data_IF_433459318612
#
_entry.id   IF_433459318612
#
_cell.length_a   1.000
_cell.length_b   1.000
_cell.length_c   1.000
_cell.angle_alpha   90.00
_cell.angle_beta   90.00
_cell.angle_gamma   90.00
#
_symmetry.space_group_name_H-M   'P 1'
#
loop_
_entity.id
_entity.type
_entity.pdbx_description
1 polymer ?
#
# COMPACT_ATOMS: atom_id res chain seq x y z
N UNK A 1 16.05 -1.62 -21.22
CA UNK A 1 15.18 -1.88 -21.73
C UNK A 1 14.49 -0.99 -22.91
N UNK A 2 13.25 -1.81 -23.91
CA UNK A 2 12.72 -0.75 -24.73
C UNK A 2 11.55 -0.34 -24.44
N UNK A 3 11.06 0.63 -24.85
CA UNK A 3 9.43 1.29 -24.52
C UNK A 3 8.53 0.63 -25.03
N UNK A 4 7.63 0.17 -24.60
CA UNK A 4 6.61 -0.54 -24.95
C UNK A 4 5.42 -0.18 -25.20
N UNK A 5 4.67 0.52 -25.93
CA UNK A 5 3.38 1.13 -25.92
C UNK A 5 2.51 0.17 -26.00
N UNK A 6 1.72 0.15 -25.09
CA UNK A 6 -0.24 -0.75 -24.98
C UNK A 6 -1.23 0.40 -25.08
N UNK A 7 -2.30 -0.41 -25.93
CA UNK A 7 -3.60 0.68 -25.38
C UNK A 7 -4.15 0.24 -24.23
N UNK A 8 -4.27 1.31 -23.68
CA UNK A 8 -4.92 1.44 -22.11
C UNK A 8 -6.39 0.91 -22.37
N UNK A 9 -6.09 -0.76 -21.61
CA UNK A 9 -7.89 -0.75 -21.45
C UNK A 9 -8.42 0.15 -20.00
N UNK A 10 -9.51 -0.33 -19.76
CA UNK A 10 -10.04 0.04 -18.60
C UNK A 10 -9.32 -0.70 -17.03
N UNK A 11 -8.20 0.07 -16.65
CA UNK A 11 -7.45 -0.72 -15.80
C UNK A 11 -8.81 -0.92 -14.13
N UNK A 12 -8.56 -2.12 -13.54
CA UNK A 12 -9.70 -2.64 -12.58
C UNK A 12 -8.97 -2.40 -11.27
N UNK A 13 -9.85 -1.38 -10.64
CA UNK A 13 -9.92 -0.69 -9.30
C UNK A 13 -10.25 -1.73 -7.81
N UNK A 14 -9.82 -1.65 -7.34
CA UNK A 14 -10.02 -2.25 -5.77
C UNK A 14 -10.31 -1.22 -4.13
N UNK A 15 -10.91 -1.30 -4.17
CA UNK A 15 -11.59 -0.81 -2.68
C UNK A 15 -10.99 -1.77 -1.13
N UNK A 16 -10.39 -1.11 -0.11
CA UNK A 16 -10.03 -1.83 0.74
C UNK A 16 -11.82 -2.24 1.79
N UNK A 17 -12.34 -1.14 1.45
CA UNK A 17 -13.76 -1.33 2.03
C UNK A 17 -14.49 -0.50 1.74
N UNK A 18 -15.72 -0.59 2.09
CA UNK A 18 -16.82 0.21 1.69
C UNK A 18 -17.04 1.52 2.36
N UNK A 19 -16.98 2.51 1.71
CA UNK A 19 -16.47 3.82 2.26
C UNK A 19 -15.08 4.92 1.76
N UNK A 20 -13.72 3.72 1.70
CA UNK A 20 -12.79 3.94 1.17
C UNK A 20 -12.76 5.23 0.19
N UNK A 21 -12.12 6.07 -0.05
CA UNK A 21 -12.42 7.16 -0.84
C UNK A 21 -11.91 7.60 -2.60
N UNK A 22 -11.19 6.19 -2.59
CA UNK A 22 -10.72 5.86 -3.97
C UNK A 22 -10.25 4.32 -4.23
N UNK A 23 -10.58 4.11 -5.34
CA UNK A 23 -10.04 2.95 -5.87
C UNK A 23 -7.98 2.73 -6.02
N UNK A 24 -7.80 1.77 -6.14
CA UNK A 24 -6.13 1.75 -6.33
C UNK A 24 -6.30 0.84 -7.20
N UNK A 25 -5.17 1.19 -8.37
CA UNK A 25 -5.31 0.60 -9.91
C UNK A 25 -4.61 -0.82 -10.07
N UNK A 26 -5.09 -1.60 -10.44
CA UNK A 26 -4.58 -2.27 -11.03
C UNK A 26 -3.04 -1.93 -11.59
N UNK A 27 -1.90 -2.20 -11.44
CA UNK A 27 -0.56 -2.12 -11.65
C UNK A 27 0.09 -1.28 -11.57
N UNK A 28 -1.23 -0.09 -10.42
CA UNK A 28 -0.38 0.73 -9.82
C UNK A 28 0.71 0.95 -8.63
N UNK A 29 1.31 1.72 -8.86
CA UNK A 29 2.62 2.01 -7.47
C UNK A 29 1.69 3.01 -6.32
N UNK A 30 2.19 3.00 -5.11
CA UNK A 30 1.64 3.53 -3.79
C UNK A 30 2.44 3.54 -2.88
N UNK A 31 2.54 5.01 -2.35
CA UNK A 31 3.21 5.04 -1.03
C UNK A 31 2.49 5.25 0.06
N UNK A 32 2.78 5.01 1.22
CA UNK A 32 1.52 5.15 2.34
C UNK A 32 2.43 5.14 3.57
N UNK A 33 2.39 6.38 4.20
CA UNK A 33 2.28 6.79 5.83
C UNK A 33 1.91 6.28 6.77
N UNK A 34 2.03 5.86 8.16
CA UNK A 34 1.35 5.48 9.10
C UNK A 34 1.72 6.59 10.21
N UNK A 35 0.43 7.12 10.97
CA UNK A 35 0.94 7.61 12.34
C UNK A 35 1.02 6.26 13.59
N UNK A 36 -0.14 5.47 13.64
CA UNK A 36 -0.29 4.57 14.35
C UNK A 36 0.01 2.78 13.74
N UNK A 37 -0.25 2.39 14.91
CA UNK A 37 -0.15 0.81 14.63
C UNK A 37 -1.56 0.62 14.05
N UNK A 38 -2.30 0.75 14.66
CA UNK A 38 -3.60 0.70 14.43
C UNK A 38 -4.11 1.03 12.96
N UNK A 39 -3.57 2.20 12.52
CA UNK A 39 -4.18 2.62 11.10
C UNK A 39 -3.72 1.72 10.26
N UNK A 40 -2.05 1.67 10.33
CA UNK A 40 -1.07 -0.29 9.45
C UNK A 40 -1.85 -0.81 9.65
N UNK A 41 -2.09 -1.63 10.89
CA UNK A 41 -3.31 -3.42 10.86
C UNK A 41 -3.58 -3.18 10.14
N UNK A 42 -4.96 -2.53 10.03
CA UNK A 42 -6.24 -1.81 10.11
C UNK A 42 -6.05 -1.90 8.32
N UNK A 43 -5.34 -0.80 7.89
CA UNK A 43 -5.98 -0.35 6.21
C UNK A 43 -4.99 -1.26 5.58
N UNK A 44 -3.67 -2.24 6.07
CA UNK A 44 -3.04 -3.09 5.21
C UNK A 44 -3.65 -4.57 5.38
N UNK A 45 -4.37 -4.78 6.29
CA UNK A 45 -5.18 -5.92 6.31
C UNK A 45 -6.17 -5.90 5.03
N UNK A 46 -7.22 -4.68 5.31
CA UNK A 46 -8.35 -4.94 4.32
C UNK A 46 -8.00 -4.39 2.86
N UNK A 47 -6.51 -4.00 2.39
CA UNK A 47 -6.46 -3.76 1.02
C UNK A 47 -5.71 -5.27 1.29
N UNK A 48 -5.38 -5.95 1.23
CA UNK A 48 -4.68 -6.99 1.10
C UNK A 48 -6.09 -8.02 1.18
N UNK A 49 -6.98 -7.96 1.64
CA UNK A 49 -8.16 -8.63 1.75
C UNK A 49 -9.30 -8.31 0.24
N UNK A 50 -8.93 -6.97 -0.02
CA UNK A 50 -9.52 -6.66 -1.28
C UNK A 50 -8.42 -7.23 -2.51
N UNK A 51 -7.69 -6.81 -2.67
CA UNK A 51 -6.52 -7.13 -3.28
C UNK A 51 -6.53 -8.82 -3.68
N UNK A 52 -6.78 -9.74 -2.88
CA UNK A 52 -6.98 -11.17 -2.84
C UNK A 52 -7.93 -11.38 -3.74
N UNK A 53 -9.06 -10.49 -4.11
CA UNK A 53 -10.30 -10.55 -5.01
C UNK A 53 -9.66 -10.84 -6.03
N UNK A 54 -8.94 -10.46 -6.56
CA UNK A 54 -8.17 -9.78 -8.15
C UNK A 54 -7.02 -10.85 -8.47
N UNK A 55 -6.49 -11.23 -7.11
CA UNK A 55 -4.69 -12.38 -7.98
C UNK A 55 -4.72 -12.34 -6.58
N UNK A 56 -3.59 -12.83 -6.66
CA UNK A 56 -2.38 -13.16 -5.50
C UNK A 56 -2.12 -12.00 -4.98
N UNK A 57 -1.65 -12.50 -4.30
CA UNK A 57 -1.09 -11.27 -3.15
C UNK A 57 0.39 -11.34 -2.12
N UNK A 58 1.32 -11.10 -2.14
CA UNK A 58 2.59 -11.60 -1.66
C UNK A 58 2.77 -10.30 -0.97
N UNK A 59 2.72 -10.42 0.05
CA UNK A 59 3.43 -9.50 1.41
C UNK A 59 4.95 -9.66 1.77
N UNK A 60 5.45 -8.52 1.77
CA UNK A 60 7.29 -8.96 2.77
C UNK A 60 7.40 -7.56 3.79
N UNK A 61 7.44 -8.14 4.99
CA UNK A 61 7.50 -7.78 6.16
C UNK A 61 8.65 -7.42 6.05
N UNK A 62 9.12 -6.04 6.44
CA UNK A 62 10.15 -5.92 6.92
C UNK A 62 9.75 -5.66 8.29
N UNK A 63 9.07 -4.39 8.89
CA UNK A 63 8.88 -4.26 10.15
C UNK A 63 7.49 -3.98 10.29
N UNK A 64 6.42 -3.15 11.10
CA UNK A 64 5.06 -3.45 11.50
C UNK A 64 4.43 -4.23 12.07
N UNK A 65 3.42 -4.31 12.34
CA UNK A 65 2.59 -4.83 13.41
C UNK A 65 1.39 -5.57 12.36
N UNK A 66 1.18 -5.88 11.27
CA UNK A 66 0.46 -6.65 9.91
C UNK A 66 1.01 -8.58 10.73
N UNK A 67 0.14 -9.37 10.81
CA UNK A 67 0.23 -10.46 10.79
C UNK A 67 -0.59 -11.69 9.73
N UNK A 68 -0.41 -12.11 8.98
CA UNK A 68 -1.47 -13.33 8.54
C UNK A 68 -2.30 -13.46 9.02
N UNK A 69 -2.43 -13.90 10.40
CA UNK A 69 -3.68 -14.13 11.56
C UNK A 69 -4.54 -12.89 11.32
N UNK A 70 -4.06 -11.76 11.16
CA UNK A 70 -4.75 -10.60 10.79
C UNK A 70 -5.54 -10.64 10.06
N UNK A 71 -5.51 -10.74 8.41
CA UNK A 71 -6.03 -11.11 7.45
C UNK A 71 -6.99 -12.55 7.52
N UNK A 72 -6.65 -13.41 8.16
CA UNK A 72 -7.74 -14.46 8.81
C UNK A 72 -8.69 -13.73 9.51
N UNK A 73 -8.67 -12.98 10.51
CA UNK A 73 -9.56 -12.65 10.93
C UNK A 73 -11.24 -11.98 10.48
N UNK A 74 -11.15 -11.33 8.81
CA UNK A 74 -11.80 -10.50 8.27
C UNK A 74 -12.21 -11.20 6.65
N UNK A 75 -11.17 -12.42 6.43
CA UNK A 75 -11.47 -13.08 4.92
C UNK A 75 -10.95 -14.58 5.51
N UNK A 76 -12.15 -15.74 5.04
CA UNK A 76 -12.09 -16.86 5.34
C UNK A 76 -10.81 -17.55 4.88
N UNK A 77 -11.17 -17.37 2.52
CA UNK A 77 -10.30 -17.93 2.03
C UNK A 77 -9.28 -17.09 1.65
N UNK A 78 -7.92 -17.39 2.21
CA UNK A 78 -6.34 -16.51 1.87
C UNK A 78 -5.46 -17.28 1.13
N UNK A 79 -6.35 -18.38 0.20
CA UNK A 79 -5.65 -18.64 -1.03
C UNK A 79 -5.28 -17.88 -1.63
N UNK A 80 -3.71 -18.13 -2.48
CA UNK A 80 -3.00 -17.12 -3.12
C UNK A 80 -2.12 -15.79 -2.37
N UNK A 81 -2.46 -15.89 -0.77
CA UNK A 81 -2.15 -14.79 0.02
C UNK A 81 -0.74 -15.79 0.35
N UNK A 82 0.29 -15.04 -0.15
CA UNK A 82 2.07 -15.31 0.07
C UNK A 82 2.66 -14.43 1.07
N UNK A 83 3.13 -14.97 2.15
CA UNK A 83 3.77 -13.90 2.87
C UNK A 83 5.41 -14.19 3.42
N UNK A 84 6.82 -13.37 2.85
CA UNK A 84 7.87 -13.25 3.40
C UNK A 84 8.55 -12.44 4.19
N UNK A 85 9.75 -12.51 4.87
CA UNK A 85 10.40 -11.65 5.21
C UNK A 85 11.53 -11.07 4.88
N UNK A 86 11.94 -10.10 4.65
CA UNK A 86 13.54 -9.64 4.17
C UNK A 86 13.92 -8.20 5.10
N UNK A 87 14.83 -8.24 4.62
CA UNK A 87 15.59 -6.64 4.97
C UNK A 87 16.66 -5.77 4.16
N UNK A 88 16.68 -6.24 2.73
CA UNK A 88 17.48 -5.94 1.69
C UNK A 88 16.46 -5.64 1.18
N UNK A 89 16.59 -4.52 -0.08
CA UNK A 89 16.08 -4.33 -1.47
C UNK A 89 16.00 -5.38 -2.49
N UNK A 90 17.67 -6.00 -2.57
CA UNK A 90 17.42 -6.63 -3.76
C UNK A 90 16.65 -8.06 -3.57
N UNK A 91 16.36 -8.50 -2.38
CA UNK A 91 15.44 -9.78 -2.46
C UNK A 91 14.29 -9.14 -2.69
N UNK A 92 13.56 -8.46 -2.39
CA UNK A 92 12.17 -8.10 -2.77
C UNK A 92 12.40 -7.83 -4.34
N UNK A 93 13.26 -7.55 -5.36
CA UNK A 93 13.28 -6.83 -6.44
C UNK A 93 13.45 -8.53 -6.78
N UNK A 94 14.42 -9.13 -6.05
CA UNK A 94 14.52 -10.77 -6.51
C UNK A 94 12.76 -11.81 -7.06
N UNK A 95 12.73 -11.07 -5.74
CA UNK A 95 10.88 -11.72 -5.57
C UNK A 95 9.84 -11.37 -6.52
N UNK A 96 9.86 -10.02 -6.57
CA UNK A 96 9.20 -9.51 -8.08
C UNK A 96 9.43 -10.15 -9.22
N UNK A 97 10.61 -10.20 -9.19
CA UNK A 97 11.07 -11.28 -10.92
C UNK A 97 10.44 -12.86 -11.37
N UNK A 98 9.76 -13.00 -9.90
CA UNK A 98 9.31 -14.42 -9.69
C UNK A 98 7.79 -14.44 -9.49
N UNK A 99 7.26 -13.07 -9.56
CA UNK A 99 5.62 -13.28 -9.13
C UNK A 99 5.14 -13.52 -10.81
N UNK A 100 3.64 -13.67 -10.10
CA UNK A 100 2.43 -13.97 -11.68
C UNK A 100 1.96 -11.86 -11.93
N UNK A 101 1.99 -12.17 -13.70
CA UNK A 101 1.41 -10.45 -13.81
C UNK A 101 -0.01 -10.60 -13.42
N UNK A 102 -0.05 -9.61 -12.72
CA UNK A 102 -1.46 -8.38 -12.36
C UNK A 102 -1.57 -9.08 -10.74
N UNK A 103 -0.20 -9.54 -10.36
CA UNK A 103 -0.75 -9.49 -8.51
C UNK A 103 -0.57 -8.59 -7.97
N UNK A 104 -0.42 -8.77 -6.82
CA UNK A 104 0.10 -7.45 -5.79
C UNK A 104 1.08 -7.69 -4.95
N UNK A 105 1.76 -6.95 -4.61
CA UNK A 105 3.13 -6.76 -3.83
C UNK A 105 3.07 -5.78 -3.19
N UNK A 106 2.94 -6.26 -1.44
CA UNK A 106 2.67 -5.01 -0.83
C UNK A 106 3.82 -5.09 0.86
N UNK A 107 5.02 -3.94 0.56
CA UNK A 107 5.80 -4.62 1.33
C UNK A 107 6.08 -3.51 2.58
N UNK A 108 5.68 -4.08 3.78
CA UNK A 108 5.49 -3.13 4.92
C UNK A 108 7.03 -2.99 5.52
N UNK A 109 7.14 -1.89 6.16
CA UNK A 109 8.80 -1.37 6.35
C UNK A 109 9.72 -0.88 5.34
N UNK A 110 8.81 -0.41 4.06
CA UNK A 110 10.14 -0.35 3.01
C UNK A 110 11.25 0.64 3.05
N UNK A 111 11.08 1.40 3.76
CA UNK A 111 12.46 2.65 3.87
C UNK A 111 13.52 1.74 4.92
N UNK A 112 12.85 0.56 5.90
CA UNK A 112 13.59 -0.12 6.46
C UNK A 112 14.78 -1.05 5.94
N UNK A 113 14.35 -1.30 4.88
CA UNK A 113 15.28 -2.13 3.77
C UNK A 113 16.88 -1.60 3.85
N UNK A 114 17.91 -2.34 3.63
CA UNK A 114 19.25 -2.24 3.39
C UNK A 114 19.53 -1.84 2.27
N UNK A 115 20.44 -1.22 1.72
CA UNK A 115 21.12 -0.91 0.68
C UNK A 115 19.85 -0.44 -0.92
N UNK A 116 18.80 0.68 0.15
CA UNK A 116 18.18 1.39 -0.47
C UNK A 116 18.95 2.46 -1.47
N UNK A 117 18.70 2.34 -3.04
CA UNK A 117 19.54 3.01 -3.83
C UNK A 117 18.05 3.82 -5.03
N UNK A 118 18.02 4.79 -5.19
CA UNK A 118 17.23 5.25 -6.73
C UNK A 118 17.45 3.91 -8.12
N UNK A 119 18.35 3.48 -8.28
CA UNK A 119 18.33 2.70 -8.90
C UNK A 119 17.85 1.06 -8.66
N UNK A 120 17.69 0.89 -7.36
CA UNK A 120 16.80 -0.47 -6.84
C UNK A 120 15.37 -0.39 -7.11
N UNK A 121 15.07 1.25 -6.65
CA UNK A 121 13.67 1.83 -6.94
C UNK A 121 12.97 1.58 -8.17
N UNK A 122 13.89 2.51 -9.02
CA UNK A 122 13.48 2.36 -10.48
C UNK A 122 13.66 1.03 -10.91
N UNK A 123 14.13 0.14 -10.47
CA UNK A 123 14.14 -1.42 -11.17
C UNK A 123 12.84 -1.71 -10.84
N UNK A 124 12.82 -1.56 -9.25
CA UNK A 124 11.61 -2.03 -8.81
C UNK A 124 10.04 -1.23 -9.74
N UNK A 125 10.33 -0.43 -9.75
CA UNK A 125 8.68 -0.18 -10.60
C UNK A 125 8.65 -0.38 -11.71
N UNK A 126 9.65 -0.65 -13.16
CA UNK A 126 10.07 -0.67 -14.18
C UNK A 126 9.37 -2.31 -14.14
N UNK A 127 10.15 -3.15 -13.25
CA UNK A 127 9.42 -4.64 -13.36
C UNK A 127 8.06 -4.62 -12.70
N UNK A 128 7.33 -3.72 -12.00
CA UNK A 128 6.10 -4.45 -11.75
C UNK A 128 4.82 -3.01 -12.80
N UNK A 129 6.01 -1.99 -13.02
CA UNK A 129 4.72 -1.64 -14.57
C UNK A 129 4.76 -2.83 -15.39
N UNK A 130 6.16 -3.66 -15.92
CA UNK A 130 5.84 -4.79 -16.94
C UNK A 130 5.12 -5.64 -16.82
N UNK A 131 4.81 -5.76 -15.22
CA UNK A 131 4.18 -7.37 -14.85
C UNK A 131 2.66 -6.87 -14.69
N UNK A 132 2.25 -5.34 -14.61
CA UNK A 132 1.09 -5.17 -14.29
C UNK A 132 0.78 -5.42 -12.85
N UNK A 133 1.82 -5.33 -12.17
CA UNK A 133 1.38 -5.74 -10.76
C UNK A 133 1.34 -4.59 -9.68
N UNK A 134 0.59 -4.62 -8.84
CA UNK A 134 -0.05 -3.83 -8.05
C UNK A 134 0.76 -3.58 -6.98
N UNK A 135 1.65 -2.37 -6.86
CA UNK A 135 3.01 -1.93 -6.17
C UNK A 135 2.70 -1.04 -4.77
N UNK A 136 2.38 -1.50 -3.69
CA UNK A 136 2.25 -1.19 -2.02
C UNK A 136 3.65 -1.29 -1.20
N UNK A 137 3.88 0.25 -1.06
CA UNK A 137 5.48 0.34 -0.37
C UNK A 137 4.78 1.23 0.94
N UNK A 138 4.97 0.74 2.13
CA UNK A 138 4.79 1.32 3.39
C UNK A 138 5.56 1.24 3.93
N UNK A 139 5.65 2.47 4.78
CA UNK A 139 6.53 2.90 6.00
C UNK A 139 6.01 1.94 7.27
N UNK A 140 6.60 1.65 8.10
CA UNK A 140 5.79 1.50 9.76
C UNK A 140 5.73 3.29 10.30
N UNK A 141 4.36 2.72 11.47
CA UNK A 141 4.25 3.78 12.18
C UNK A 141 5.39 4.78 12.60
N UNK A 142 4.70 6.08 12.02
CA UNK A 142 5.98 7.29 12.84
C UNK A 142 5.15 8.22 13.35
N UNK A 143 6.02 9.31 14.02
CA UNK A 143 5.50 10.77 14.50
C UNK A 143 5.40 11.85 13.07
N UNK A 144 4.66 11.76 12.48
CA UNK A 144 4.40 12.76 11.31
C UNK A 144 4.62 14.54 11.55
N UNK A 145 5.04 15.26 10.89
CA UNK A 145 4.70 16.34 11.00
C UNK A 145 3.75 16.46 9.72
N UNK A 146 2.48 16.63 10.12
CA UNK A 146 1.18 17.29 10.11
C UNK A 146 1.51 18.25 9.37
N UNK A 147 2.53 19.75 9.49
CA UNK A 147 1.80 20.07 8.40
C UNK A 147 2.99 20.62 6.98
N UNK A 148 3.37 18.95 7.46
CA UNK A 148 4.40 19.17 5.77
C UNK A 148 4.18 18.07 5.49
N UNK A 149 3.25 16.99 4.69
CA UNK A 149 3.35 15.91 4.71
C UNK A 149 4.07 15.19 3.66
N UNK A 150 3.84 16.55 2.55
CA UNK A 150 4.99 16.22 1.43
C UNK A 150 6.24 16.37 1.62
N UNK A 151 7.11 17.18 3.13
CA UNK A 151 8.59 16.81 3.26
C UNK A 151 8.60 15.48 3.85
N UNK A 152 7.29 15.12 4.76
CA UNK A 152 7.40 13.77 5.15
C UNK A 152 7.41 12.26 4.13
N UNK A 153 7.52 12.26 3.04
CA UNK A 153 7.08 11.71 2.29
C UNK A 153 8.83 11.19 1.50
N UNK A 154 9.33 13.30 1.22
CA UNK A 154 11.03 13.28 0.88
C UNK A 154 11.82 13.08 2.22
N UNK A 155 11.24 12.34 3.02
CA UNK A 155 12.29 12.26 4.08
C UNK A 155 12.41 10.45 4.26
N UNK A 156 11.26 10.14 4.03
CA UNK A 156 11.05 8.45 3.91
C UNK A 156 11.31 7.53 2.67
N UNK A 157 10.83 8.28 1.73
CA UNK A 157 11.09 7.86 0.16
C UNK A 157 11.94 8.54 -0.63
N UNK A 158 12.39 7.34 -1.53
CA UNK A 158 13.27 7.89 -2.45
C UNK A 158 12.37 8.07 -3.71
N UNK A 159 12.39 9.36 -4.60
CA UNK A 159 11.57 9.81 -5.60
C UNK A 159 10.53 9.87 -5.55
N UNK A 160 9.78 10.50 -4.27
CA UNK A 160 7.84 10.11 -4.37
C UNK A 160 7.02 10.62 -4.98
N UNK A 161 7.69 11.03 -6.15
CA UNK A 161 7.10 11.59 -7.17
C UNK A 161 6.78 10.67 -8.29
N UNK A 162 7.36 9.75 -8.01
CA UNK A 162 7.01 8.66 -9.29
C UNK A 162 5.92 7.34 -8.67
N UNK A 163 5.56 7.78 -7.65
CA UNK A 163 3.94 6.85 -7.42
C UNK A 163 3.09 7.52 -7.72
N UNK A 164 2.08 6.68 -7.88
CA UNK A 164 0.74 7.21 -8.48
C UNK A 164 -0.04 7.79 -7.58
N UNK A 165 0.25 6.92 -6.12
CA UNK A 165 -0.68 7.28 -4.83
C UNK A 165 0.32 7.64 -3.90
N UNK A 166 0.29 9.01 -3.30
CA UNK A 166 0.71 8.94 -1.80
C UNK A 166 -0.60 9.04 -1.30
N UNK A 167 -0.45 9.37 0.15
CA UNK A 167 -1.60 9.19 1.20
C UNK A 167 -0.79 8.48 2.52
N UNK A 168 -1.11 9.22 3.58
CA UNK A 168 -1.37 9.16 4.70
C UNK A 168 -2.15 8.58 5.29
N UNK A 169 -1.91 7.52 6.25
CA UNK A 169 -3.29 7.06 7.41
C UNK A 169 -3.38 6.65 8.43
N UNK A 170 -4.16 7.43 9.19
CA UNK A 170 -3.93 7.79 10.98
C UNK A 170 -5.37 7.10 11.30
N UNK A 171 -5.48 6.46 12.18
CA UNK A 171 -6.41 6.15 13.75
C UNK A 171 -6.94 6.82 14.24
N UNK A 172 -8.02 7.75 14.46
CA UNK A 172 -8.87 8.45 15.71
C UNK A 172 -9.48 7.68 16.61
N UNK A 173 -10.01 7.35 17.53
CA UNK A 173 -10.65 7.00 18.25
C UNK A 173 -11.38 8.00 19.84
N UNK A 174 -12.76 8.13 19.92
CA UNK A 174 -13.12 8.48 20.90
C UNK A 174 -14.93 7.92 21.30
N UNK A 175 -14.20 7.11 22.69
CA UNK A 175 -15.16 6.67 23.17
C UNK A 175 -15.93 5.15 22.42
N UNK A 176 -15.10 4.55 21.97
CA UNK A 176 -15.30 3.64 21.37
C UNK A 176 -16.08 3.96 19.38
N UNK A 177 -15.94 4.92 19.44
CA UNK A 177 -16.02 5.05 18.03
C UNK A 177 -14.64 5.27 17.28
N UNK A 178 -14.22 4.34 15.98
CA UNK A 178 -13.53 4.42 15.49
C UNK A 178 -13.46 5.44 13.93
N UNK A 179 -12.46 6.05 13.76
CA UNK A 179 -12.38 6.90 12.19
C UNK A 179 -10.62 6.49 11.64
N UNK A 180 -10.71 6.12 10.64
CA UNK A 180 -9.67 6.32 9.45
C UNK A 180 -9.85 7.69 8.91
N UNK A 181 -8.71 8.46 8.89
CA UNK A 181 -8.16 9.84 8.56
C UNK A 181 -7.38 9.53 7.53
N UNK A 182 -7.62 9.53 6.42
CA UNK A 182 -6.69 9.67 5.01
C UNK A 182 -6.28 11.09 4.54
N UNK A 183 -5.12 11.24 4.59
CA UNK A 183 -4.68 12.25 4.11
C UNK A 183 -3.89 11.84 2.04
N UNK A 184 -4.38 12.16 0.80
CA UNK A 184 -4.45 12.10 -0.14
C UNK A 184 -4.07 13.25 -0.90
N UNK A 185 -2.39 13.01 -0.88
CA UNK A 185 -1.49 14.12 -1.56
C UNK A 185 -1.07 13.41 -2.97
N UNK A 186 -0.99 12.71 -3.63
CA UNK A 186 -1.16 12.28 -4.85
C UNK A 186 -2.28 10.78 -5.40
N UNK A 187 -2.62 11.24 -6.18
CA UNK A 187 -3.87 10.18 -7.11
C UNK A 187 -3.57 10.53 -8.71
N UNK A 188 -4.35 9.04 -9.64
CA UNK A 188 -4.23 9.59 -11.25
C UNK A 188 -5.52 10.63 -11.09
N UNK A 189 -5.02 10.92 -12.66
CA UNK A 189 -5.88 12.01 -13.19
C UNK A 189 -7.81 12.00 -12.39
N UNK A 190 -8.03 10.77 -12.64
CA UNK A 190 -9.50 10.19 -12.38
C UNK A 190 -10.00 10.61 -10.92
N UNK A 191 -9.20 10.58 -10.12
CA UNK A 191 -9.08 10.64 -8.99
C UNK A 191 -9.07 12.17 -8.20
N UNK A 192 -8.22 13.24 -9.23
CA UNK A 192 -8.00 14.69 -8.48
C UNK A 192 -9.04 15.12 -7.21
N UNK A 193 -10.01 14.65 -7.67
CA UNK A 193 -10.91 15.45 -7.06
C UNK A 193 -11.37 14.46 -5.55
N UNK A 194 -10.31 13.90 -5.18
CA UNK A 194 -10.27 12.63 -3.73
C UNK A 194 -9.04 13.80 -3.38
N UNK A 195 -8.11 14.71 -3.80
CA UNK A 195 -6.85 15.04 -3.41
C UNK A 195 -7.57 15.56 -1.83
N UNK A 196 -6.58 15.78 -0.26
CA UNK A 196 -6.65 16.63 0.33
C UNK A 196 -6.99 15.40 1.88
N UNK A 197 -7.92 15.42 2.82
CA UNK A 197 -8.55 15.32 3.86
C UNK A 197 -9.60 14.44 4.03
N UNK A 198 -9.92 12.69 3.87
CA UNK A 198 -10.96 12.36 4.34
C UNK A 198 -11.21 11.82 5.95
N UNK A 199 -12.30 11.73 6.57
CA UNK A 199 -12.51 11.29 7.53
C UNK A 199 -13.74 10.09 7.59
N UNK A 200 -13.11 8.69 7.49
CA UNK A 200 -13.79 7.59 7.05
C UNK A 200 -14.27 7.26 8.55
N UNK A 201 -15.71 6.96 8.96
CA UNK A 201 -16.21 5.93 10.34
C UNK A 201 -15.61 4.86 9.69
N UNK A 202 -15.03 3.91 10.84
CA UNK A 202 -14.60 2.16 10.37
C UNK A 202 -15.40 1.78 11.80
N UNK A 203 -16.36 1.70 12.10
CA UNK A 203 -16.89 0.98 13.67
C UNK A 203 -17.22 -0.63 13.54
N UNK A 204 -17.58 -0.17 12.10
CA UNK A 204 -18.17 -1.83 11.57
C UNK A 204 -17.01 -3.09 11.42
N UNK A 205 -16.23 -2.23 10.59
CA UNK A 205 -14.96 -2.83 9.89
C UNK A 205 -13.37 -3.12 11.04
N UNK A 206 -13.62 -2.46 12.00
CA UNK A 206 -12.18 -2.71 12.85
C UNK A 206 -13.34 -3.48 14.06
N UNK A 207 -14.20 -4.01 14.15
CA UNK A 207 -14.46 -4.96 15.73
C UNK A 207 -13.95 -6.51 15.25
N UNK A 208 -13.65 -6.44 13.62
CA UNK A 208 -13.11 -7.72 13.34
C UNK A 208 -11.94 -8.06 13.50
N UNK A 209 -11.10 -7.09 13.80
CA UNK A 209 -9.47 -6.81 14.17
C UNK A 209 -9.63 -6.95 15.60
N UNK A 210 -10.31 -6.14 16.55
CA UNK A 210 -9.80 -6.12 17.92
C UNK A 210 -10.63 -6.99 18.92
#
# INVERSE_FOLDING_TARGET
MTLVFHTPDQSEEVKPFEGFPLGIRQGSSSAVLFSDELSEVFLVTYLEAALLEGGSVYHVQVGGGFTPSTLRRIKEDISGFHFGKTYRLSSVVEALKTMEPGSSLVVSGFPLLRDRSTDGLLELLEIAGEKDVTLILTHTPIVLNELDLPGEFSSHYLLPELFDYLFVARMSSYRGHYRLNVSLLRAPADFVGNLGEHSIPVDSEIKALL
#
